data_IF_805459923658
#
_entry.id   IF_805459923658
#
_cell.length_a   1.000
_cell.length_b   1.000
_cell.length_c   1.000
_cell.angle_alpha   90.00
_cell.angle_beta   90.00
_cell.angle_gamma   90.00
#
_symmetry.space_group_name_H-M   'P 1'
#
loop_
_entity.id
_entity.type
_entity.pdbx_description
1 polymer ?
#
# COMPACT_ATOMS: atom_id res chain seq x y z
N UNK A 1 -44.64 -3.60 -46.12
CA UNK A 1 -45.38 -4.09 -44.76
C UNK A 1 -44.77 -5.79 -44.81
N UNK A 2 -43.98 -5.82 -43.89
CA UNK A 2 -43.54 -6.85 -42.93
C UNK A 2 -42.10 -6.40 -42.84
N UNK A 3 -41.65 -7.58 -42.03
CA UNK A 3 -40.75 -7.36 -40.59
C UNK A 3 -40.91 -6.69 -39.30
N UNK A 4 -41.75 -7.31 -38.31
CA UNK A 4 -41.66 -6.92 -37.03
C UNK A 4 -41.94 -8.25 -35.44
N UNK A 5 -41.46 -8.97 -36.27
CA UNK A 5 -41.84 -10.87 -35.16
C UNK A 5 -40.16 -11.25 -34.78
N UNK A 6 -39.25 -10.51 -34.65
CA UNK A 6 -38.31 -11.23 -33.98
C UNK A 6 -37.86 -10.52 -32.46
N UNK A 7 -38.52 -10.37 -31.92
CA UNK A 7 -38.20 -9.54 -30.68
C UNK A 7 -39.37 -10.25 -29.18
N UNK A 8 -39.61 -10.99 -29.32
CA UNK A 8 -40.03 -11.94 -28.26
C UNK A 8 -40.20 -13.39 -27.27
N UNK A 9 -39.22 -13.80 -27.99
CA UNK A 9 -38.68 -15.30 -27.38
C UNK A 9 -37.35 -15.58 -26.31
N UNK A 10 -37.24 -14.17 -25.62
CA UNK A 10 -36.02 -14.37 -24.77
C UNK A 10 -35.84 -13.84 -23.46
N UNK A 11 -37.43 -14.20 -22.78
CA UNK A 11 -37.67 -12.97 -21.43
C UNK A 11 -38.27 -14.26 -20.86
N UNK A 12 -38.38 -15.57 -21.17
CA UNK A 12 -38.83 -16.91 -20.11
C UNK A 12 -38.65 -17.68 -19.12
N UNK A 13 -36.70 -17.24 -18.83
CA UNK A 13 -35.68 -18.24 -18.48
C UNK A 13 -35.14 -17.88 -17.42
N UNK A 14 -35.89 -16.87 -16.34
CA UNK A 14 -35.24 -16.88 -14.91
C UNK A 14 -36.49 -16.58 -14.16
N UNK A 15 -37.03 -17.12 -13.54
CA UNK A 15 -37.93 -16.84 -12.68
C UNK A 15 -38.64 -18.21 -12.41
N UNK A 16 -37.84 -19.39 -11.65
CA UNK A 16 -38.81 -20.03 -11.36
C UNK A 16 -37.53 -21.49 -10.43
N UNK A 17 -36.56 -20.61 -9.83
CA UNK A 17 -35.98 -21.38 -8.38
C UNK A 17 -36.22 -20.19 -7.10
N UNK A 18 -37.19 -19.86 -6.84
CA UNK A 18 -37.80 -19.39 -5.20
C UNK A 18 -39.34 -19.69 -5.14
N UNK A 19 -39.82 -20.93 -4.64
CA UNK A 19 -41.03 -21.47 -3.90
C UNK A 19 -40.99 -22.38 -3.45
N UNK A 20 -40.69 -22.95 -2.28
CA UNK A 20 -41.36 -24.09 -1.49
C UNK A 20 -40.39 -24.38 -0.13
N UNK A 21 -40.76 -23.64 0.30
CA UNK A 21 -40.41 -24.74 2.10
C UNK A 21 -41.00 -23.35 3.23
N UNK A 22 -42.39 -23.48 3.56
CA UNK A 22 -43.67 -23.94 4.75
C UNK A 22 -43.62 -25.34 4.80
N UNK A 23 -43.67 -26.19 6.31
CA UNK A 23 -43.79 -25.71 6.94
C UNK A 23 -42.99 -26.79 8.57
N UNK A 24 -42.55 -27.29 8.81
CA UNK A 24 -43.10 -27.79 10.52
C UNK A 24 -41.68 -26.32 11.62
N UNK A 25 -42.73 -26.20 12.61
CA UNK A 25 -42.68 -25.37 14.05
C UNK A 25 -42.45 -26.52 14.67
N UNK A 26 -41.37 -26.89 15.36
CA UNK A 26 -41.25 -26.91 16.69
C UNK A 26 -40.46 -25.80 17.63
N UNK A 27 -41.37 -25.46 18.89
CA UNK A 27 -41.21 -24.54 19.79
C UNK A 27 -40.29 -25.23 20.59
N UNK A 28 -38.85 -24.80 21.02
CA UNK A 28 -38.20 -24.66 21.93
C UNK A 28 -37.42 -23.72 22.66
N UNK A 29 -37.76 -23.55 23.52
CA UNK A 29 -37.44 -21.79 24.85
C UNK A 29 -36.46 -22.43 25.07
N UNK A 30 -35.31 -22.10 24.87
CA UNK A 30 -33.91 -22.41 25.44
C UNK A 30 -33.60 -20.64 26.49
N UNK A 31 -33.70 -20.39 27.40
CA UNK A 31 -33.73 -19.92 28.11
C UNK A 31 -32.15 -19.48 28.12
N UNK A 32 -31.62 -18.57 27.62
CA UNK A 32 -30.09 -17.85 27.73
C UNK A 32 -30.24 -16.62 28.92
N UNK A 33 -29.31 -17.59 29.85
CA UNK A 33 -28.96 -17.10 31.39
C UNK A 33 -27.89 -16.10 31.01
N UNK A 34 -27.88 -14.94 31.43
CA UNK A 34 -26.93 -14.15 30.61
C UNK A 34 -25.70 -14.28 31.95
N UNK A 35 -24.46 -14.67 31.54
CA UNK A 35 -23.19 -14.52 32.74
C UNK A 35 -22.11 -13.64 32.19
N UNK A 36 -22.38 -12.88 32.95
CA UNK A 36 -21.32 -11.75 33.21
C UNK A 36 -19.95 -12.47 33.88
N UNK A 37 -18.82 -12.46 32.84
CA UNK A 37 -17.61 -12.53 33.64
C UNK A 37 -16.06 -12.72 32.66
N UNK A 38 -15.60 -10.89 32.83
CA UNK A 38 -14.65 -10.79 32.20
C UNK A 38 -13.46 -10.57 33.38
N UNK A 39 -12.38 -12.02 33.63
CA UNK A 39 -11.52 -12.75 34.11
C UNK A 39 -10.56 -13.11 32.66
N UNK A 40 -10.05 -11.77 32.46
CA UNK A 40 -8.46 -11.69 31.90
C UNK A 40 -7.31 -11.64 32.45
N UNK A 41 -6.41 -12.03 33.15
CA UNK A 41 -5.41 -11.60 33.48
C UNK A 41 -4.61 -10.70 33.35
N UNK A 42 -3.87 -9.61 33.74
CA UNK A 42 -3.46 -8.81 33.41
C UNK A 42 -2.05 -9.17 33.61
N UNK A 43 -1.29 -8.43 33.01
CA UNK A 43 0.22 -9.17 33.91
C UNK A 43 0.85 -8.13 34.58
N UNK A 44 0.68 -8.18 35.99
CA UNK A 44 1.41 -7.19 36.51
C UNK A 44 2.80 -7.22 37.15
N UNK A 45 3.50 -5.97 36.09
CA UNK A 45 4.83 -6.02 35.91
C UNK A 45 5.23 -4.89 37.23
N UNK A 46 5.17 -5.31 38.13
CA UNK A 46 5.57 -3.83 39.29
C UNK A 46 7.28 -3.62 39.05
N UNK A 47 7.54 -2.85 38.33
CA UNK A 47 8.76 -1.78 38.39
C UNK A 47 9.41 -1.59 38.88
N UNK A 48 9.96 -2.33 40.23
CA UNK A 48 10.69 -1.66 41.48
C UNK A 48 11.59 -0.73 40.67
N UNK A 49 12.10 0.79 41.42
CA UNK A 49 12.90 1.70 41.15
C UNK A 49 14.09 1.08 42.13
N UNK A 50 15.38 0.81 41.48
CA UNK A 50 16.62 0.94 42.01
C UNK A 50 17.61 1.95 40.83
N UNK A 51 17.51 3.12 41.27
CA UNK A 51 19.02 3.95 40.67
C UNK A 51 20.15 3.34 40.92
N UNK A 52 21.16 2.76 40.26
CA UNK A 52 22.66 2.83 40.03
C UNK A 52 23.06 3.62 38.91
N UNK A 53 24.07 4.59 38.79
CA UNK A 53 24.35 5.32 38.26
C UNK A 53 26.06 4.25 38.07
N UNK A 54 26.00 4.51 36.53
CA UNK A 54 27.63 4.34 36.61
C UNK A 54 27.65 4.87 35.03
N UNK A 55 29.14 5.41 35.02
CA UNK A 55 29.50 6.17 34.08
C UNK A 55 30.27 5.18 32.84
N UNK A 56 30.43 5.35 32.01
CA UNK A 56 31.71 5.13 31.01
C UNK A 56 30.94 3.83 29.73
N UNK A 57 30.82 4.17 28.64
CA UNK A 57 31.55 4.18 28.13
C UNK A 57 31.60 4.72 26.29
N UNK A 58 32.57 5.74 26.09
CA UNK A 58 33.34 6.35 25.17
C UNK A 58 33.71 5.54 23.83
N UNK A 59 32.53 5.19 22.96
CA UNK A 59 32.90 4.36 21.23
C UNK A 59 32.82 5.64 20.42
N UNK A 60 34.68 5.73 20.26
CA UNK A 60 34.98 6.32 18.76
C UNK A 60 34.92 5.48 18.00
N UNK A 61 33.66 6.27 17.23
CA UNK A 61 34.15 5.25 15.60
C UNK A 61 35.04 6.03 14.83
N UNK A 62 36.16 4.93 14.76
CA UNK A 62 37.40 5.61 14.08
C UNK A 62 36.61 4.79 12.73
N UNK A 63 36.80 6.26 11.74
CA UNK A 63 37.07 5.64 10.04
C UNK A 63 38.35 5.01 9.87
N UNK A 64 38.09 3.69 9.30
CA UNK A 64 39.26 3.29 9.05
C UNK A 64 38.59 3.28 7.03
N UNK A 65 39.54 4.05 6.82
CA UNK A 65 39.55 3.81 4.73
C UNK A 65 40.44 2.67 4.91
N UNK A 66 39.81 1.67 4.65
CA UNK A 66 40.47 0.36 3.76
C UNK A 66 40.42 0.05 2.63
N UNK A 67 41.21 0.28 1.73
CA UNK A 67 41.27 0.58 0.13
C UNK A 67 42.11 -1.02 0.10
N UNK A 68 40.94 -2.08 -0.07
CA UNK A 68 41.73 -3.57 -0.57
C UNK A 68 40.93 -3.96 -1.96
N UNK A 69 41.67 -3.64 -3.15
CA UNK A 69 41.74 -4.30 -4.22
C UNK A 69 42.09 -5.51 -3.85
N UNK A 70 41.39 -6.96 -3.35
CA UNK A 70 41.90 -8.48 -4.37
C UNK A 70 41.19 -8.71 -5.27
N UNK A 71 42.53 -8.77 -6.31
CA UNK A 71 42.01 -9.87 -7.00
C UNK A 71 42.49 -11.11 -6.98
N UNK A 72 41.24 -12.03 -6.90
CA UNK A 72 41.02 -13.03 -6.75
C UNK A 72 41.11 -13.72 -8.37
N UNK A 73 41.90 -14.26 -8.80
CA UNK A 73 42.05 -14.84 -10.41
C UNK A 73 42.14 -16.33 -9.30
N UNK A 74 41.18 -17.15 -10.11
CA UNK A 74 40.81 -18.35 -9.84
C UNK A 74 40.84 -18.98 -11.14
N UNK A 75 41.79 -19.65 -11.66
CA UNK A 75 41.66 -19.96 -12.90
C UNK A 75 40.89 -21.81 -13.22
N UNK A 76 40.42 -22.23 -13.95
CA UNK A 76 39.93 -23.33 -14.34
C UNK A 76 38.72 -24.22 -13.57
N UNK A 77 37.29 -24.63 -14.16
CA UNK A 77 37.33 -25.50 -14.80
C UNK A 77 35.62 -25.34 -15.42
N UNK A 78 35.67 -26.32 -16.88
CA UNK A 78 34.83 -26.20 -17.77
C UNK A 78 33.49 -27.16 -17.32
N UNK A 79 32.76 -25.77 -18.03
CA UNK A 79 30.96 -26.49 -18.29
C UNK A 79 31.06 -26.10 -19.53
N UNK A 80 29.71 -26.64 -20.19
CA UNK A 80 29.00 -26.67 -21.12
C UNK A 80 28.82 -25.89 -22.34
N UNK A 81 29.01 -25.66 -23.18
CA UNK A 81 28.22 -24.50 -24.42
C UNK A 81 26.41 -24.35 -24.36
N UNK A 82 25.92 -23.57 -23.70
CA UNK A 82 25.02 -23.12 -24.10
C UNK A 82 25.43 -21.72 -24.90
N UNK A 83 24.89 -21.92 -25.86
CA UNK A 83 24.93 -20.64 -27.22
C UNK A 83 23.76 -19.56 -26.59
N UNK A 84 24.81 -18.45 -25.51
CA UNK A 84 23.86 -17.34 -25.21
C UNK A 84 23.29 -16.99 -26.78
N UNK A 85 22.29 -16.75 -26.80
CA UNK A 85 21.33 -15.72 -27.62
C UNK A 85 21.89 -14.41 -27.17
N UNK A 86 22.77 -13.55 -28.24
CA UNK A 86 22.98 -12.26 -27.80
C UNK A 86 21.76 -11.49 -27.53
N UNK A 87 21.53 -11.26 -26.45
CA UNK A 87 20.48 -9.80 -26.16
C UNK A 87 20.89 -8.73 -26.08
N UNK A 88 20.23 -8.35 -27.31
CA UNK A 88 20.43 -6.93 -27.71
C UNK A 88 20.73 -5.93 -26.37
N UNK A 89 21.90 -5.29 -26.59
CA UNK A 89 22.35 -4.28 -25.71
C UNK A 89 21.94 -2.96 -25.92
N UNK A 90 20.62 -2.79 -25.14
CA UNK A 90 19.96 -1.66 -24.77
C UNK A 90 20.93 -0.87 -24.08
N UNK A 91 21.48 0.27 -25.02
CA UNK A 91 21.99 1.60 -24.94
C UNK A 91 20.60 2.35 -24.25
N UNK A 92 20.97 2.39 -22.81
CA UNK A 92 20.09 3.47 -21.76
C UNK A 92 20.53 4.76 -22.38
N UNK A 93 19.66 5.12 -23.73
CA UNK A 93 19.98 6.55 -24.39
C UNK A 93 19.15 7.57 -22.97
N UNK A 94 20.56 8.48 -22.57
CA UNK A 94 20.20 9.30 -21.49
C UNK A 94 18.72 9.87 -21.72
N UNK A 95 17.54 10.19 -21.11
CA UNK A 95 16.25 10.57 -21.51
C UNK A 95 16.67 11.76 -21.28
N UNK A 96 16.95 12.70 -22.89
CA UNK A 96 17.16 14.03 -22.96
C UNK A 96 15.13 14.56 -22.66
N UNK A 97 15.24 15.18 -21.34
CA UNK A 97 13.55 15.93 -20.98
C UNK A 97 14.31 17.63 -21.72
N UNK A 98 13.16 17.55 -22.57
CA UNK A 98 13.07 19.02 -22.85
C UNK A 98 13.00 20.18 -21.61
N UNK A 99 14.52 20.83 -21.74
CA UNK A 99 14.59 21.91 -20.85
C UNK A 99 13.58 22.80 -20.78
N UNK A 100 12.45 23.02 -21.37
CA UNK A 100 11.42 24.10 -21.72
C UNK A 100 10.04 23.34 -20.64
N UNK A 101 10.00 22.09 -20.39
CA UNK A 101 9.31 21.53 -20.00
C UNK A 101 8.97 21.44 -18.46
N UNK A 102 7.63 22.71 -17.98
CA UNK A 102 7.85 23.10 -16.51
C UNK A 102 6.67 22.38 -15.78
N UNK A 103 6.92 21.47 -15.29
CA UNK A 103 5.31 20.68 -14.89
C UNK A 103 4.33 21.09 -14.40
N UNK A 104 3.24 20.96 -14.34
CA UNK A 104 1.77 21.83 -13.28
C UNK A 104 2.13 21.29 -12.21
N UNK A 105 1.55 21.98 -11.17
CA UNK A 105 1.51 21.19 -10.36
C UNK A 105 0.32 22.08 -9.32
N UNK A 106 -0.64 21.03 -8.79
CA UNK A 106 -1.86 21.25 -8.06
C UNK A 106 -1.59 21.05 -6.20
N UNK A 107 -2.10 21.51 -5.65
CA UNK A 107 -2.30 21.15 -4.34
C UNK A 107 -3.80 20.96 -3.60
N UNK A 108 -3.53 19.96 -2.83
CA UNK A 108 -5.14 19.56 -2.23
C UNK A 108 -5.02 19.16 -0.99
N UNK A 109 -6.07 20.07 -0.12
CA UNK A 109 -5.84 20.24 1.10
C UNK A 109 -7.26 19.74 2.11
N UNK A 110 -7.50 18.84 2.73
CA UNK A 110 -9.05 18.87 3.60
C UNK A 110 -9.67 20.17 4.06
N UNK A 111 -10.30 20.51 4.10
CA UNK A 111 -11.25 21.58 4.71
C UNK A 111 -10.84 22.29 5.56
N UNK A 112 -10.78 21.33 6.65
CA UNK A 112 -10.76 21.10 8.38
C UNK A 112 -9.17 20.60 8.16
N UNK A 113 -7.95 21.04 8.55
CA UNK A 113 -6.87 20.12 8.56
C UNK A 113 -6.98 19.45 9.63
N UNK A 114 -6.67 17.97 9.56
CA UNK A 114 -6.71 16.97 10.48
C UNK A 114 -5.51 16.10 9.85
N UNK A 115 -5.26 14.97 10.80
CA UNK A 115 -3.94 13.98 10.17
C UNK A 115 -4.72 12.85 9.64
N UNK A 116 -4.35 12.18 9.12
CA UNK A 116 -4.82 11.14 7.53
C UNK A 116 -5.64 9.99 9.16
N UNK A 117 -5.21 9.92 9.56
CA UNK A 117 -6.32 8.56 10.68
C UNK A 117 -7.19 9.34 11.30
N UNK A 118 -7.17 10.55 11.99
CA UNK A 118 -8.67 11.42 11.88
C UNK A 118 -9.29 11.51 11.07
N UNK A 119 -8.86 11.36 9.41
CA UNK A 119 -9.69 12.10 8.32
C UNK A 119 -10.21 10.61 7.48
N UNK A 120 -9.86 9.52 7.54
CA UNK A 120 -10.22 8.58 7.50
C UNK A 120 -10.99 7.59 9.05
N UNK A 121 -11.24 8.66 10.14
CA UNK A 121 -12.19 8.04 11.00
C UNK A 121 -11.39 7.12 12.14
N UNK A 122 -10.10 6.80 12.37
CA UNK A 122 -9.51 6.27 12.71
C UNK A 122 -9.47 4.57 12.16
N UNK A 123 -8.43 3.47 13.27
CA UNK A 123 -7.81 2.24 12.43
C UNK A 123 -9.31 1.48 12.57
N UNK A 124 -10.16 1.69 13.66
CA UNK A 124 -11.23 1.05 13.82
C UNK A 124 -12.69 1.66 13.43
N UNK A 125 -12.76 2.38 12.50
CA UNK A 125 -13.54 3.24 11.44
C UNK A 125 -14.82 2.27 11.27
N UNK A 126 -16.00 2.29 11.28
CA UNK A 126 -17.22 1.74 10.75
C UNK A 126 -18.33 3.00 10.16
N UNK A 127 -18.81 2.36 8.99
CA UNK A 127 -20.00 3.23 8.55
C UNK A 127 -21.25 3.39 9.74
N UNK A 128 -21.01 2.41 10.19
CA UNK A 128 -22.15 2.18 11.30
C UNK A 128 -22.17 3.31 12.54
N UNK A 129 -20.87 3.93 12.84
CA UNK A 129 -20.88 4.51 13.90
C UNK A 129 -21.23 5.68 13.63
N UNK A 130 -21.35 6.83 12.13
CA UNK A 130 -21.50 7.84 12.29
C UNK A 130 -22.27 8.21 10.81
N UNK A 131 -23.41 6.81 10.49
CA UNK A 131 -24.02 7.01 8.68
C UNK A 131 -23.41 7.77 7.52
N UNK A 132 -22.10 6.86 7.56
CA UNK A 132 -21.28 7.49 6.18
C UNK A 132 -20.68 8.40 6.29
N UNK A 133 -20.69 9.29 7.32
CA UNK A 133 -20.26 10.64 7.22
C UNK A 133 -18.97 10.98 6.59
N UNK A 134 -18.08 10.06 7.31
CA UNK A 134 -16.51 9.99 7.45
C UNK A 134 -16.45 8.76 6.08
N UNK A 135 -17.19 7.87 5.69
CA UNK A 135 -16.72 7.66 4.46
C UNK A 135 -17.08 8.69 3.25
N UNK A 136 -18.39 8.88 3.07
CA UNK A 136 -18.54 10.21 2.16
C UNK A 136 -17.54 11.10 2.03
N UNK A 137 -16.82 12.09 3.39
CA UNK A 137 -15.88 12.64 3.48
C UNK A 137 -14.61 12.76 2.63
N UNK A 138 -14.03 11.26 3.10
CA UNK A 138 -13.30 11.05 2.35
C UNK A 138 -13.45 10.42 0.88
N UNK A 139 -14.41 9.76 0.08
CA UNK A 139 -14.60 9.50 -1.13
C UNK A 139 -14.87 10.77 -1.72
N UNK A 140 -15.73 11.73 -1.52
CA UNK A 140 -15.81 12.67 -1.72
C UNK A 140 -14.03 13.44 -2.50
N UNK A 141 -13.76 13.94 -1.21
CA UNK A 141 -11.70 14.63 -1.56
C UNK A 141 -11.20 13.51 -2.40
N UNK A 142 -11.24 12.49 -2.62
CA UNK A 142 -10.06 12.11 -4.01
C UNK A 142 -11.01 12.21 -4.83
N UNK A 143 -12.15 11.81 -4.90
CA UNK A 143 -12.95 12.43 -6.24
C UNK A 143 -12.85 13.60 -6.74
N UNK A 144 -13.28 14.71 -6.04
CA UNK A 144 -12.88 16.10 -6.72
C UNK A 144 -11.61 16.21 -7.09
N UNK A 145 -10.46 15.65 -6.15
CA UNK A 145 -9.32 15.19 -7.08
C UNK A 145 -9.17 15.14 -8.40
N UNK A 146 -9.84 13.95 -8.72
CA UNK A 146 -10.01 13.42 -9.88
C UNK A 146 -10.41 13.68 -10.71
N UNK A 147 -11.82 14.40 -10.30
CA UNK A 147 -12.45 15.04 -11.31
C UNK A 147 -12.03 16.13 -11.72
N UNK A 148 -11.17 16.80 -10.61
CA UNK A 148 -10.34 18.58 -10.87
C UNK A 148 -8.97 18.19 -11.74
N UNK A 149 -8.30 17.30 -11.57
CA UNK A 149 -6.64 16.51 -12.73
C UNK A 149 -7.48 16.07 -13.68
N UNK A 150 -8.32 14.87 -14.06
CA UNK A 150 -8.60 14.44 -14.99
C UNK A 150 -9.72 14.69 -15.95
N UNK A 151 -10.58 15.42 -15.62
CA UNK A 151 -11.60 15.93 -16.34
C UNK A 151 -11.48 17.57 -16.32
N UNK A 152 -11.41 18.31 -15.27
CA UNK A 152 -11.18 19.93 -15.65
C UNK A 152 -9.70 20.00 -16.54
N UNK A 153 -8.92 20.02 -16.06
CA UNK A 153 -7.32 20.29 -15.93
C UNK A 153 -6.69 19.22 -17.56
N UNK A 154 -7.63 18.13 -17.38
CA UNK A 154 -7.36 17.05 -18.54
C UNK A 154 -6.23 16.10 -18.80
N UNK A 155 -5.64 16.40 -17.50
CA UNK A 155 -3.78 15.80 -17.16
C UNK A 155 -4.10 14.57 -16.03
N UNK A 156 -3.89 13.37 -17.27
CA UNK A 156 -4.19 11.81 -17.23
C UNK A 156 -2.82 11.29 -16.93
N UNK A 157 -1.66 11.87 -17.18
CA UNK A 157 -0.54 11.41 -16.62
C UNK A 157 0.05 12.20 -15.18
N UNK A 158 0.41 11.60 -14.37
CA UNK A 158 0.57 12.16 -13.49
C UNK A 158 1.18 11.51 -11.80
N UNK A 159 2.24 12.34 -10.94
CA UNK A 159 2.23 11.58 -9.91
C UNK A 159 1.65 12.64 -8.54
N UNK A 160 1.16 11.29 -7.95
CA UNK A 160 -0.04 11.74 -6.60
C UNK A 160 1.39 11.67 -5.52
N UNK A 161 1.04 12.84 -4.61
CA UNK A 161 2.05 12.40 -3.64
C UNK A 161 0.96 12.97 -2.49
N UNK A 162 0.84 11.66 -1.09
CA UNK A 162 -0.09 12.09 0.05
C UNK A 162 1.18 12.48 0.93
N UNK A 163 1.20 13.64 1.66
CA UNK A 163 2.32 14.01 2.73
C UNK A 163 1.59 14.43 4.01
N UNK A 164 2.33 14.28 4.86
CA UNK A 164 1.70 15.08 6.32
C UNK A 164 2.43 16.37 6.21
N UNK A 165 1.91 17.50 6.52
CA UNK A 165 2.80 18.80 6.72
C UNK A 165 3.85 18.65 8.29
N UNK A 166 5.01 18.50 7.98
CA UNK A 166 5.98 18.36 9.37
C UNK A 166 5.81 19.61 9.71
N UNK A 167 5.95 19.33 11.13
CA UNK A 167 6.18 20.46 12.38
C UNK A 167 7.79 20.51 12.02
N UNK A 168 8.34 20.03 11.46
CA UNK A 168 10.10 20.01 11.74
C UNK A 168 10.35 21.09 11.90
N UNK A 169 10.23 22.44 11.62
CA UNK A 169 10.60 23.54 12.09
C UNK A 169 10.07 23.53 13.50
N UNK A 170 10.91 24.06 14.57
CA UNK A 170 10.73 24.28 15.99
C UNK A 170 9.65 25.81 16.04
N UNK A 171 8.68 25.94 15.22
CA UNK A 171 7.55 27.55 15.02
C UNK A 171 6.78 26.39 16.56
N UNK A 172 6.86 26.86 17.93
CA UNK A 172 5.69 26.87 18.77
C UNK A 172 4.57 27.16 18.60
N UNK A 173 4.29 27.76 17.11
CA UNK A 173 2.95 27.61 17.38
C UNK A 173 2.05 26.80 16.49
N UNK A 174 1.31 26.77 17.42
CA UNK A 174 0.05 25.44 17.09
C UNK A 174 -0.59 25.19 15.31
N UNK A 175 0.13 25.37 14.34
CA UNK A 175 -0.01 25.52 13.01
C UNK A 175 -0.86 23.70 12.93
N UNK A 176 -2.05 23.69 12.75
CA UNK A 176 -2.85 22.57 12.60
C UNK A 176 -2.19 21.55 12.13
N UNK A 177 -1.64 20.70 12.68
CA UNK A 177 -1.72 19.24 11.71
C UNK A 177 -1.99 19.02 11.40
N UNK A 178 -1.40 18.50 9.74
CA UNK A 178 -2.79 17.57 8.26
C UNK A 178 -1.86 17.30 7.72
N UNK A 179 -2.68 16.82 6.56
CA UNK A 179 -2.14 15.49 5.26
C UNK A 179 -2.52 17.06 4.11
N UNK A 180 -1.97 16.78 3.31
CA UNK A 180 -2.01 17.27 1.58
C UNK A 180 -1.87 16.42 0.83
N UNK A 181 -2.69 16.75 -0.25
CA UNK A 181 -1.99 15.90 -2.27
C UNK A 181 -1.22 16.92 -2.61
N UNK A 182 -0.65 16.32 -3.24
CA UNK A 182 0.27 17.18 -4.48
C UNK A 182 0.02 16.20 -5.91
N UNK A 183 -0.17 16.95 -6.65
CA UNK A 183 -0.51 16.41 -7.92
C UNK A 183 1.05 17.09 -8.83
N UNK A 184 1.79 16.63 -9.56
CA UNK A 184 2.59 16.93 -10.44
C UNK A 184 2.57 16.33 -11.75
N UNK A 185 2.53 17.25 -12.91
CA UNK A 185 2.13 16.33 -14.17
C UNK A 185 3.66 15.71 -14.65
N UNK A 186 3.45 14.41 -15.15
CA UNK A 186 4.59 13.76 -15.16
C UNK A 186 5.31 14.10 -16.19
N UNK A 187 6.24 14.03 -17.37
CA UNK A 187 7.06 13.98 -18.22
C UNK A 187 6.12 13.01 -19.23
N UNK A 188 5.77 13.92 -20.07
CA UNK A 188 4.79 13.41 -21.47
C UNK A 188 5.89 12.24 -22.38
N UNK A 189 7.51 12.99 -22.40
CA UNK A 189 7.95 12.05 -23.05
C UNK A 189 8.13 10.50 -22.35
N UNK A 190 8.01 10.32 -21.09
CA UNK A 190 7.96 8.70 -20.26
C UNK A 190 6.53 8.07 -20.93
N UNK A 191 6.96 6.52 -21.80
CA UNK A 191 6.01 5.53 -21.91
C UNK A 191 5.66 5.50 -20.92
N UNK A 192 4.16 4.95 -21.19
CA UNK A 192 3.12 4.65 -20.05
C UNK A 192 3.47 2.69 -19.84
N UNK A 193 3.22 1.94 -18.40
CA UNK A 193 3.65 1.07 -18.59
C UNK A 193 3.16 0.14 -19.67
N UNK A 194 4.05 -1.14 -20.66
CA UNK A 194 3.42 -1.70 -21.49
C UNK A 194 2.30 -2.93 -20.92
N UNK A 195 1.27 -2.62 -21.51
CA UNK A 195 0.06 -3.48 -21.13
C UNK A 195 1.01 -5.05 -21.59
N UNK A 196 0.06 -5.74 -20.59
CA UNK A 196 0.67 -7.36 -20.58
C UNK A 196 -0.67 -8.19 -20.32
N UNK A 197 -1.04 -9.38 -20.70
CA UNK A 197 -1.79 -10.64 -20.66
C UNK A 197 -1.90 -10.68 -19.18
N UNK A 198 -0.99 -10.68 -17.96
CA UNK A 198 -0.73 -11.26 -16.53
C UNK A 198 0.14 -10.33 -16.16
N UNK A 199 -1.16 -9.19 -15.58
CA UNK A 199 -0.37 -8.06 -14.44
C UNK A 199 0.16 -8.77 -13.58
N UNK A 200 1.37 -7.96 -13.21
CA UNK A 200 1.84 -8.62 -11.39
C UNK A 200 1.05 -8.55 -10.69
N UNK A 201 0.30 -7.47 -9.90
CA UNK A 201 -0.59 -7.83 -8.78
C UNK A 201 -1.72 -8.56 -9.11
N UNK A 202 -2.16 -8.86 -10.20
CA UNK A 202 -3.07 -10.20 -10.63
C UNK A 202 -3.20 -11.14 -10.26
N UNK A 203 -1.52 -11.25 -10.60
CA UNK A 203 -1.09 -13.05 -11.01
C UNK A 203 -0.24 -13.41 -9.30
N UNK A 204 -1.26 -13.59 -8.55
CA UNK A 204 -1.13 -14.33 -7.49
C UNK A 204 -0.59 -15.39 -7.16
N UNK A 205 -0.22 -16.39 -8.69
CA UNK A 205 0.70 -17.71 -7.89
C UNK A 205 2.16 -16.97 -8.66
N UNK A 206 2.27 -16.17 -9.41
CA UNK A 206 4.19 -15.58 -9.16
C UNK A 206 4.61 -15.13 -7.83
N UNK A 207 5.81 -15.87 -7.89
CA UNK A 207 6.86 -15.93 -6.76
C UNK A 207 7.15 -15.18 -6.13
N UNK A 208 6.94 -13.68 -6.62
CA UNK A 208 7.14 -12.71 -5.76
C UNK A 208 5.98 -12.46 -5.27
N UNK A 209 4.60 -12.61 -5.63
CA UNK A 209 3.44 -12.25 -5.04
C UNK A 209 3.76 -13.19 -3.75
N UNK A 210 4.09 -14.60 -4.40
CA UNK A 210 3.87 -15.17 -2.77
C UNK A 210 4.99 -15.18 -1.92
N UNK A 211 6.04 -14.10 -1.96
CA UNK A 211 7.08 -13.52 -0.49
C UNK A 211 6.37 -12.17 -0.68
N UNK A 212 5.87 -11.60 -1.38
CA UNK A 212 5.25 -10.11 -1.20
C UNK A 212 4.12 -9.77 -0.01
N UNK A 213 3.09 -11.19 -0.47
CA UNK A 213 1.81 -10.52 0.42
C UNK A 213 1.39 -10.75 1.88
N UNK A 214 1.44 -9.32 2.28
CA UNK A 214 1.41 -9.63 3.93
C UNK A 214 -0.42 -10.19 4.80
N UNK A 215 -0.33 -10.26 5.72
CA UNK A 215 -1.63 -10.78 6.12
C UNK A 215 -1.86 -8.97 6.52
N UNK A 216 -3.22 -8.86 6.41
CA UNK A 216 -4.09 -8.00 7.25
C UNK A 216 -3.96 -8.01 8.31
N UNK A 217 -3.67 -6.02 8.75
CA UNK A 217 -3.71 -5.83 9.99
C UNK A 217 -4.96 -6.20 10.84
N UNK A 218 -4.84 -6.26 11.85
CA UNK A 218 -6.26 -7.03 12.60
C UNK A 218 -7.13 -6.29 13.18
N UNK A 219 -7.24 -4.95 13.01
CA UNK A 219 -8.41 -3.87 12.56
C UNK A 219 -8.91 -3.94 11.15
N UNK A 220 -8.52 -5.11 10.27
CA UNK A 220 -9.09 -5.10 9.13
C UNK A 220 -10.00 -5.65 8.77
N UNK A 221 -11.19 -5.28 8.33
CA UNK A 221 -12.28 -5.71 8.31
C UNK A 221 -12.64 -6.36 6.89
N UNK A 222 -13.69 -7.20 7.02
CA UNK A 222 -13.91 -7.92 5.58
C UNK A 222 -14.36 -7.30 4.30
N UNK A 223 -15.26 -5.89 4.68
CA UNK A 223 -15.34 -5.13 3.74
C UNK A 223 -14.12 -4.27 3.01
N UNK A 224 -13.06 -4.56 3.53
CA UNK A 224 -11.81 -4.04 3.58
C UNK A 224 -11.23 -4.75 2.78
N UNK A 225 -10.49 -6.01 3.49
CA UNK A 225 -10.03 -7.18 2.90
C UNK A 225 -10.58 -7.65 1.24
N UNK A 226 -11.76 -7.43 1.28
CA UNK A 226 -11.93 -7.82 -0.24
C UNK A 226 -11.54 -7.16 -1.35
N UNK A 227 -12.13 -5.62 -0.87
CA UNK A 227 -11.33 -4.92 -1.95
C UNK A 227 -10.13 -4.78 -2.55
N UNK A 228 -9.06 -5.11 -1.83
CA UNK A 228 -7.41 -5.16 -1.79
C UNK A 228 -6.47 -6.05 -1.37
N UNK A 229 -5.42 -6.02 -1.91
CA UNK A 229 -4.51 -6.60 -0.95
C UNK A 229 -3.44 -5.94 -0.40
N UNK A 230 -2.58 -6.03 0.05
CA UNK A 230 -1.39 -5.85 0.86
C UNK A 230 -0.10 -6.13 1.13
N UNK A 231 1.09 -5.84 0.55
CA UNK A 231 2.13 -6.56 0.05
C UNK A 231 3.74 -5.64 1.02
N UNK A 232 4.46 -6.43 1.15
CA UNK A 232 6.00 -5.60 0.75
C UNK A 232 6.01 -5.24 -0.41
N UNK A 233 7.56 -3.98 -0.70
CA UNK A 233 7.68 -3.75 -1.92
C UNK A 233 8.30 -5.24 -2.24
N UNK A 234 8.68 -5.18 -3.95
CA UNK A 234 9.26 -6.65 -4.55
C UNK A 234 10.41 -6.25 -4.74
N UNK A 235 11.21 -5.20 -4.12
CA UNK A 235 12.74 -4.44 -4.18
C UNK A 235 13.13 -4.95 -2.83
N UNK A 236 12.14 -4.90 -1.77
CA UNK A 236 12.58 -4.61 0.31
C UNK A 236 12.97 -3.61 0.50
N UNK A 237 12.14 -2.44 -0.32
CA UNK A 237 12.54 -1.01 -0.12
C UNK A 237 11.29 -0.79 1.42
N UNK A 238 11.95 0.41 2.05
CA UNK A 238 11.22 0.58 3.30
C UNK A 238 9.91 1.12 3.14
N UNK A 239 8.62 0.65 2.34
CA UNK A 239 7.59 0.54 2.03
C UNK A 239 6.58 -0.60 2.00
N UNK A 240 5.52 -0.28 2.38
CA UNK A 240 4.17 -1.05 2.24
C UNK A 240 3.21 -0.84 0.89
N UNK A 241 2.99 -1.35 0.02
CA UNK A 241 2.29 -1.34 -0.85
C UNK A 241 0.70 -2.01 -1.44
N UNK A 242 -0.33 -1.17 -1.48
CA UNK A 242 -1.45 -1.35 -1.41
C UNK A 242 -2.12 -1.66 -2.82
N UNK A 243 -2.44 -2.79 -3.35
CA UNK A 243 -3.35 -2.75 -4.66
C UNK A 243 -4.65 -2.97 -5.00
N UNK A 244 -5.58 -2.36 -5.18
CA UNK A 244 -6.94 -3.36 -5.82
C UNK A 244 -6.80 -4.60 -6.09
N UNK A 245 -8.08 -5.19 -5.52
CA UNK A 245 -7.92 -6.74 -6.30
C UNK A 245 -8.51 -6.65 -7.50
N UNK A 246 -9.47 -6.12 -8.06
CA UNK A 246 -9.66 -5.63 -9.38
C UNK A 246 -8.71 -5.18 -10.10
N UNK A 247 -8.63 -5.10 -11.18
CA UNK A 247 -7.47 -4.42 -12.38
C UNK A 247 -7.63 -3.28 -12.38
N UNK A 248 -7.23 -2.55 -12.01
CA UNK A 248 -7.39 -0.67 -11.85
C UNK A 248 -5.79 -0.05 -12.36
N UNK A 249 -6.19 0.71 -13.30
CA UNK A 249 -5.62 1.62 -13.88
C UNK A 249 -5.25 2.41 -12.99
N UNK A 250 -6.20 3.91 -12.73
CA UNK A 250 -6.13 4.96 -12.24
C UNK A 250 -7.09 4.88 -11.17
N UNK A 251 -7.18 5.94 -9.74
CA UNK A 251 -7.95 6.14 -8.67
C UNK A 251 -9.48 6.29 -9.16
N UNK A 252 -9.98 6.90 -10.44
CA UNK A 252 -10.82 7.32 -10.89
C UNK A 252 -11.32 6.33 -11.08
N UNK A 253 -11.04 4.91 -11.55
CA UNK A 253 -11.80 3.85 -12.13
C UNK A 253 -11.70 2.82 -10.99
N UNK A 254 -11.33 2.91 -9.68
CA UNK A 254 -11.93 2.81 -8.27
C UNK A 254 -13.67 3.04 -8.17
N UNK A 255 -14.26 2.44 -7.29
CA UNK A 255 -15.16 2.38 -6.72
C UNK A 255 -14.99 3.53 -5.38
N UNK A 256 -16.29 3.33 -4.63
CA UNK A 256 -16.25 4.66 -3.62
C UNK A 256 -15.62 3.66 -2.20
N UNK A 257 -16.35 2.44 -2.52
CA UNK A 257 -15.63 1.40 -1.45
C UNK A 257 -14.01 1.35 -1.70
N UNK A 258 -13.88 0.68 -2.74
CA UNK A 258 -12.17 0.90 -2.83
C UNK A 258 -11.10 1.87 -2.81
N UNK A 259 -11.82 3.23 -3.18
CA UNK A 259 -11.03 4.45 -2.59
C UNK A 259 -11.28 4.59 -1.09
N UNK A 260 -12.23 4.57 0.00
CA UNK A 260 -12.37 4.65 1.31
C UNK A 260 -11.50 3.53 1.93
N UNK A 261 -11.52 2.42 1.53
CA UNK A 261 -11.12 1.40 2.19
C UNK A 261 -9.04 0.85 1.64
N UNK A 262 -8.81 1.87 0.58
CA UNK A 262 -7.21 1.62 0.42
C UNK A 262 -6.48 2.64 1.24
N UNK A 263 -7.48 3.64 1.60
CA UNK A 263 -6.73 5.06 2.64
C UNK A 263 -6.76 4.44 3.85
N UNK A 264 -7.95 3.73 4.24
CA UNK A 264 -8.31 2.66 5.81
C UNK A 264 -7.22 1.97 5.71
N UNK A 265 -7.09 0.99 4.92
CA UNK A 265 -5.88 0.00 4.85
C UNK A 265 -4.25 0.81 5.04
N UNK A 266 -4.05 1.27 4.68
CA UNK A 266 -3.13 1.92 5.02
C UNK A 266 -2.49 2.83 5.77
N UNK A 267 -3.11 3.23 6.93
CA UNK A 267 -3.56 3.63 8.28
C UNK A 267 -3.25 2.50 9.15
N UNK A 268 -3.99 1.88 8.72
CA UNK A 268 -4.54 0.54 9.82
C UNK A 268 -2.92 -0.42 9.90
N UNK A 269 -1.85 -0.27 8.22
CA UNK A 269 -1.16 -0.93 8.13
C UNK A 269 -0.08 -0.40 9.05
N UNK A 270 0.34 0.72 9.17
CA UNK A 270 1.19 1.97 9.95
C UNK A 270 1.02 1.64 11.54
N UNK A 271 -0.50 2.05 11.84
CA UNK A 271 -0.64 1.71 13.10
C UNK A 271 -0.76 0.38 13.77
N UNK A 272 -0.46 -1.06 12.77
CA UNK A 272 -0.19 -2.06 13.51
C UNK A 272 1.36 -2.67 13.84
N UNK A 273 2.31 -2.21 12.64
CA UNK A 273 3.19 -2.13 12.51
C UNK A 273 3.94 -1.54 13.65
N UNK A 274 3.23 -0.49 14.03
CA UNK A 274 3.65 0.73 15.11
C UNK A 274 3.52 0.13 16.39
N UNK A 275 2.32 -0.68 16.76
CA UNK A 275 1.98 -1.17 18.06
C UNK A 275 2.56 -2.37 18.34
N UNK A 276 2.76 -3.78 17.09
CA UNK A 276 3.80 -4.89 17.41
C UNK A 276 4.90 -4.13 17.76
N UNK A 277 5.73 -3.43 17.19
CA UNK A 277 7.48 -3.00 17.71
C UNK A 277 6.77 -2.63 19.06
N UNK A 278 6.22 -1.63 19.73
CA UNK A 278 6.29 -1.20 20.69
C UNK A 278 7.17 -0.17 20.30
N UNK A 279 6.79 0.50 19.13
CA UNK A 279 7.61 1.86 19.08
C UNK A 279 7.06 3.44 20.19
N UNK A 280 7.72 4.32 20.58
CA UNK A 280 7.32 5.01 21.39
C UNK A 280 7.18 6.22 20.85
N UNK A 281 7.18 6.40 19.46
CA UNK A 281 6.57 7.71 18.68
C UNK A 281 5.49 7.61 18.80
N UNK A 282 4.99 9.28 19.08
CA UNK A 282 3.31 9.34 19.36
C UNK A 282 2.85 9.29 17.44
N UNK A 283 1.79 8.84 17.35
CA UNK A 283 0.84 8.49 16.05
C UNK A 283 1.99 7.86 15.04
N UNK A 284 0.62 7.72 13.53
CA UNK A 284 1.43 7.21 12.73
C UNK A 284 2.40 8.29 11.68
N UNK A 285 3.58 7.59 11.63
CA UNK A 285 4.64 7.86 10.99
C UNK A 285 4.55 8.01 9.19
N UNK A 286 4.84 8.00 8.98
CA UNK A 286 5.34 8.01 7.16
C UNK A 286 6.19 9.37 6.64
N UNK A 287 6.31 8.83 5.72
CA UNK A 287 7.65 9.86 4.63
C UNK A 287 6.24 10.50 3.54
N UNK A 288 5.69 9.75 2.96
CA UNK A 288 4.52 10.24 2.11
C UNK A 288 4.05 8.57 1.77
N UNK A 289 2.73 8.79 0.77
CA UNK A 289 2.19 7.93 -0.02
C UNK A 289 1.94 8.44 -1.15
N UNK A 290 2.22 7.13 -2.03
CA UNK A 290 2.39 7.38 -3.75
C UNK A 290 1.30 6.72 -4.65
N UNK A 291 0.70 7.42 -5.11
CA UNK A 291 -0.30 7.00 -6.25
C UNK A 291 -0.39 7.26 -7.38
N UNK A 292 0.81 6.71 -8.55
CA UNK A 292 0.68 7.10 -9.55
C UNK A 292 -0.20 7.14 -10.35
N UNK A 293 -0.17 7.80 -11.73
CA UNK A 293 -1.04 7.70 -12.63
C UNK A 293 -0.74 7.95 -13.92
N UNK A 294 -1.18 7.35 -15.16
CA UNK A 294 -1.06 7.19 -16.15
C UNK A 294 0.98 6.42 -16.82
N UNK A 295 1.37 7.71 -17.10
CA UNK A 295 3.08 6.99 -17.55
C UNK A 295 4.00 7.38 -16.42
N UNK A 296 3.23 8.03 -15.07
CA UNK A 296 4.04 7.90 -14.06
C UNK A 296 4.33 6.65 -13.43
N UNK A 297 3.29 5.76 -13.66
CA UNK A 297 3.60 4.62 -13.47
C UNK A 297 4.40 3.29 -13.86
N UNK A 298 5.35 2.75 -12.77
CA UNK A 298 6.08 1.76 -13.39
C UNK A 298 5.66 0.54 -13.91
N UNK A 299 4.34 -0.30 -13.03
CA UNK A 299 3.05 -0.96 -13.68
C UNK A 299 2.20 -0.74 -14.19
N UNK A 300 1.39 -1.93 -14.97
CA UNK A 300 0.29 -1.20 -15.60
C UNK A 300 -1.21 -0.97 -14.17
N UNK A 301 -0.81 -1.77 -12.94
CA UNK A 301 -1.80 -1.69 -11.55
C UNK A 301 -1.64 -0.62 -10.75
N UNK A 302 -2.54 0.10 -10.51
CA UNK A 302 -2.73 0.96 -9.55
C UNK A 302 -1.93 0.34 -8.28
N UNK A 303 -1.27 1.22 -7.88
CA UNK A 303 -0.25 1.33 -6.08
C UNK A 303 -0.32 2.18 -5.57
N UNK A 304 -0.73 2.00 -3.99
CA UNK A 304 -0.69 2.65 -3.33
C UNK A 304 0.73 2.40 -2.97
N UNK A 305 1.58 3.43 -2.48
CA UNK A 305 3.22 3.24 -2.37
C UNK A 305 3.16 3.90 -0.92
N UNK A 306 3.10 3.12 0.92
CA UNK A 306 3.70 4.01 2.01
C UNK A 306 4.96 3.84 2.24
N UNK A 307 5.78 4.83 2.14
CA UNK A 307 7.00 4.95 2.05
C UNK A 307 7.46 5.57 3.90
N UNK A 308 8.06 4.34 4.52
CA UNK A 308 8.29 4.65 5.83
C UNK A 308 9.85 5.04 6.32
N UNK A 309 10.06 5.70 6.66
CA UNK A 309 11.34 5.98 7.38
C UNK A 309 12.22 4.75 7.10
N UNK A 310 13.73 4.57 6.55
CA UNK A 310 14.16 3.33 7.03
C UNK A 310 14.79 3.34 8.40
N UNK A 311 15.04 3.90 9.40
CA UNK A 311 15.20 3.68 10.53
C UNK A 311 14.15 3.55 11.26
N UNK A 312 12.46 3.63 11.45
CA UNK A 312 11.35 3.34 11.65
C UNK A 312 10.99 2.20 11.57
N UNK A 313 11.28 1.68 9.69
CA UNK A 313 11.44 0.51 9.08
C UNK A 313 11.65 -0.43 10.12
N UNK A 314 13.84 -0.36 10.03
CA UNK A 314 14.50 -0.94 10.95
C UNK A 314 13.90 -1.18 11.86
N UNK A 315 13.08 -0.76 12.47
CA UNK A 315 12.70 -0.64 14.13
C UNK A 315 11.39 -1.74 14.31
N UNK A 316 10.85 -1.52 13.05
CA UNK A 316 9.53 -2.91 12.81
C UNK A 316 10.49 -3.88 12.42
N UNK A 317 11.22 -3.99 11.62
CA UNK A 317 11.64 -5.36 11.65
C UNK A 317 12.10 -6.18 12.84
N UNK A 318 12.80 -5.16 13.79
CA UNK A 318 13.66 -5.78 14.67
C UNK A 318 12.53 -6.20 15.88
N UNK A 319 11.54 -5.40 16.45
CA UNK A 319 11.44 -5.56 17.28
C UNK A 319 9.79 -6.17 16.95
N UNK A 320 9.37 -5.89 15.48
CA UNK A 320 7.84 -6.25 15.90
C UNK A 320 7.56 -7.12 14.05
N UNK A 321 8.60 -7.88 13.83
CA UNK A 321 8.21 -9.25 12.88
C UNK A 321 8.97 -10.21 13.71
N UNK A 322 7.86 -11.27 13.19
CA UNK A 322 8.26 -12.70 13.15
C UNK A 322 8.83 -13.08 12.61
N UNK A 323 9.79 -14.53 12.44
CA UNK A 323 10.73 -14.94 11.71
C UNK A 323 10.06 -15.77 10.69
N UNK A 324 8.85 -15.37 10.33
CA UNK A 324 7.93 -15.98 9.18
C UNK A 324 8.04 -14.91 8.08
N UNK A 325 7.73 -13.23 8.36
CA UNK A 325 8.06 -12.00 7.66
C UNK A 325 9.31 -11.43 7.20
N UNK A 326 10.13 -12.02 8.68
CA UNK A 326 11.42 -12.09 8.36
C UNK A 326 12.00 -12.83 7.20
N UNK A 327 11.63 -13.60 7.48
CA UNK A 327 12.43 -14.83 6.29
C UNK A 327 11.98 -14.49 4.43
N UNK A 328 10.47 -14.06 4.78
CA UNK A 328 10.01 -13.45 3.21
C UNK A 328 10.81 -12.30 3.04
N UNK A 329 10.56 -11.26 3.69
CA UNK A 329 11.62 -10.21 3.29
C UNK A 329 13.11 -10.52 2.91
N UNK A 330 13.69 -11.04 3.43
CA UNK A 330 14.84 -11.45 2.93
C UNK A 330 14.88 -12.43 1.69
N UNK A 331 13.87 -13.07 1.44
CA UNK A 331 14.05 -13.68 -0.07
C UNK A 331 14.14 -12.66 -0.75
N UNK A 332 12.94 -11.53 -0.84
CA UNK A 332 12.97 -10.02 -1.73
C UNK A 332 13.84 -9.55 -1.51
N UNK A 333 15.13 -9.30 -0.68
CA UNK A 333 16.04 -8.77 -0.68
C UNK A 333 17.07 -9.28 -1.34
N UNK A 334 16.85 -10.61 -1.56
CA UNK A 334 17.81 -11.08 -2.31
C UNK A 334 17.40 -10.90 -3.70
N UNK A 335 16.71 -10.10 -4.45
CA UNK A 335 16.57 -9.53 -5.25
C UNK A 335 15.68 -11.11 -6.09
N UNK A 336 14.67 -11.94 -5.81
CA UNK A 336 13.23 -12.83 -6.35
C UNK A 336 13.02 -11.73 -7.61
N UNK A 337 12.43 -10.83 -7.26
CA UNK A 337 11.69 -9.89 -8.13
C UNK A 337 12.64 -9.69 -9.82
N UNK A 338 13.84 -9.87 -9.53
CA UNK A 338 14.58 -9.81 -11.04
C UNK A 338 14.35 -11.32 -11.74
N UNK A 339 13.91 -12.68 -11.09
CA UNK A 339 13.59 -13.31 -11.81
C UNK A 339 12.29 -13.62 -12.83
N UNK A 340 11.36 -12.30 -12.20
CA UNK A 340 10.30 -11.85 -12.82
C UNK A 340 10.38 -10.71 -14.05
N UNK A 341 10.12 -11.13 -15.49
CA UNK A 341 10.31 -10.62 -16.65
C UNK A 341 9.41 -9.37 -16.54
N UNK A 342 8.33 -8.96 -15.74
CA UNK A 342 7.79 -8.08 -15.47
C UNK A 342 8.09 -7.14 -14.64
N UNK A 343 8.89 -7.14 -13.16
CA UNK A 343 10.28 -6.32 -13.50
C UNK A 343 11.52 -5.82 -13.52
N UNK A 344 11.80 -6.50 -14.62
CA UNK A 344 12.89 -6.25 -15.53
C UNK A 344 12.91 -5.12 -16.24
N UNK A 345 12.00 -4.75 -16.65
CA UNK A 345 12.24 -3.06 -17.50
C UNK A 345 11.86 -1.85 -16.12
N UNK A 346 12.20 -2.63 -14.54
CA UNK A 346 11.64 -1.13 -13.84
C UNK A 346 12.97 -1.30 -12.99
N UNK A 347 14.50 -1.97 -13.11
CA UNK A 347 15.18 -1.56 -12.65
C UNK A 347 16.11 -0.19 -13.14
#
# INVERSE_FOLDING_TARGET
MEDNDIIQSLNSTVNSIVSNKTSSSSTSTLSTTSTTSSDYPVPNYSKSNSSQHKNNNNYKYRKENGNNNHKYRSQTNSSPNYSLSQQPHYHHKKKYRDPSFIPREFQFSPKVPCTLIDFVGGVNYTQSHDNGVIFNRVVNFFRNITTTIEQEEKLLDFNFFLRERSTHNNSITNSKEGFYVTITQSDPTRFPPVKRRNCLSCDTESETNLFSKLAYPLTTREEVSICHNLWFDAKARPMFIITPKRHIERLSDCNDQEIFSMFLLAVQTIEQETRISNAHWNGIRFVGMTLNHGNARNLEHLHLKIRINGGDFDHFKKFGWDDEKMERFKILKNGIYKRDERLNRIS
#
